data_IF_294954907618
#
_entry.id   IF_294954907618
#
_cell.length_a   1.000
_cell.length_b   1.000
_cell.length_c   1.000
_cell.angle_alpha   90.00
_cell.angle_beta   90.00
_cell.angle_gamma   90.00
#
_symmetry.space_group_name_H-M   'P 1'
#
loop_
_entity.id
_entity.type
_entity.pdbx_description
1 polymer ?
#
# COMPACT_ATOMS: atom_id res chain seq x y z
N UNK A 1 36.16 -6.19 -4.86
CA UNK A 1 34.96 -7.51 -5.08
C UNK A 1 33.92 -6.98 -5.61
N UNK A 2 33.75 -7.18 -6.57
CA UNK A 2 32.52 -6.82 -7.53
C UNK A 2 30.96 -7.89 -6.97
N UNK A 3 30.25 -7.62 -6.32
CA UNK A 3 28.94 -8.52 -6.30
C UNK A 3 28.26 -8.93 -7.77
N UNK A 4 28.38 -10.45 -7.67
CA UNK A 4 27.99 -11.15 -9.05
C UNK A 4 26.48 -10.45 -9.31
N UNK A 5 26.29 -10.52 -10.88
CA UNK A 5 25.12 -9.72 -11.15
C UNK A 5 23.90 -10.27 -10.81
N UNK A 6 24.06 -11.83 -10.72
CA UNK A 6 22.94 -12.60 -9.78
C UNK A 6 22.57 -12.01 -8.29
N UNK A 7 23.28 -11.76 -7.24
CA UNK A 7 23.52 -11.48 -6.10
C UNK A 7 23.15 -9.64 -6.06
N UNK A 8 22.97 -8.94 -7.11
CA UNK A 8 22.62 -7.39 -7.00
C UNK A 8 21.11 -7.62 -7.34
N UNK A 9 20.70 -8.59 -7.98
CA UNK A 9 19.52 -8.86 -8.91
C UNK A 9 18.54 -9.44 -7.58
N UNK A 10 19.06 -10.06 -6.77
CA UNK A 10 18.51 -10.97 -5.49
C UNK A 10 18.26 -9.81 -5.06
N UNK A 11 19.29 -8.92 -4.35
CA UNK A 11 19.02 -7.43 -3.80
C UNK A 11 17.78 -6.37 -3.98
N UNK A 12 18.04 -6.28 -4.91
CA UNK A 12 17.00 -5.39 -5.84
C UNK A 12 15.79 -5.84 -5.48
N UNK A 13 15.28 -7.28 -5.70
CA UNK A 13 14.44 -8.07 -5.80
C UNK A 13 13.52 -8.20 -4.52
N UNK A 14 14.81 -8.67 -3.21
CA UNK A 14 14.31 -8.27 -1.80
C UNK A 14 13.90 -6.60 -1.39
N UNK A 15 14.65 -5.98 -1.73
CA UNK A 15 14.14 -4.59 -1.58
C UNK A 15 12.94 -4.10 -1.84
N UNK A 16 12.29 -4.66 -3.28
CA UNK A 16 11.44 -4.26 -3.82
C UNK A 16 9.93 -4.64 -3.46
N UNK A 17 10.82 -6.13 -2.83
CA UNK A 17 9.36 -6.99 -2.33
C UNK A 17 9.20 -5.91 -1.00
N UNK A 18 9.90 -5.84 -0.17
CA UNK A 18 9.92 -5.24 1.34
C UNK A 18 9.09 -3.97 1.16
N UNK A 19 9.70 -3.29 -0.09
CA UNK A 19 9.01 -1.87 0.03
C UNK A 19 7.61 -1.96 -0.08
N UNK A 20 7.17 -3.15 -1.12
CA UNK A 20 5.53 -3.42 -1.15
C UNK A 20 4.73 -3.95 -0.66
N UNK A 21 5.47 -5.04 0.57
CA UNK A 21 5.12 -5.09 2.05
C UNK A 21 4.99 -3.96 2.80
N UNK A 22 5.41 -3.13 2.38
CA UNK A 22 5.38 -1.53 4.00
C UNK A 22 4.23 -0.83 3.11
N UNK A 23 3.70 -0.89 1.59
CA UNK A 23 2.70 -0.05 1.42
C UNK A 23 1.35 -0.87 1.66
N UNK A 24 1.73 -2.47 1.51
CA UNK A 24 0.07 -3.71 1.71
C UNK A 24 0.13 -3.11 3.78
N UNK A 25 1.18 -3.10 4.42
CA UNK A 25 1.03 -3.08 5.74
C UNK A 25 0.29 -1.30 6.54
N UNK A 26 0.47 -0.21 5.25
CA UNK A 26 -0.08 0.94 5.24
C UNK A 26 -1.03 1.10 5.15
N UNK A 27 -1.68 0.17 3.99
CA UNK A 27 -3.14 0.06 3.41
C UNK A 27 -4.27 -0.29 4.11
N UNK A 28 -3.78 -1.53 5.02
CA UNK A 28 -4.37 -2.11 6.01
C UNK A 28 -4.78 -1.57 6.88
N UNK A 29 -4.05 -0.22 7.64
CA UNK A 29 -4.00 0.62 8.51
C UNK A 29 -4.68 1.79 8.22
N UNK A 30 -5.26 2.01 7.01
CA UNK A 30 -6.49 3.34 7.13
C UNK A 30 -7.81 2.99 8.18
N UNK A 31 -7.64 3.87 8.58
CA UNK A 31 -9.03 3.57 9.75
C UNK A 31 -10.01 4.40 8.73
N UNK A 32 -11.01 4.54 9.16
CA UNK A 32 -12.12 5.17 8.50
C UNK A 32 -12.20 6.15 10.09
N UNK A 33 -12.19 7.11 9.55
CA UNK A 33 -11.97 8.62 10.46
C UNK A 33 -13.79 9.10 10.20
N UNK A 34 -14.56 8.42 11.19
CA UNK A 34 -15.97 9.02 10.95
C UNK A 34 -16.56 9.67 12.55
N UNK A 35 -17.52 11.17 12.55
CA UNK A 35 -17.27 11.72 11.48
C UNK A 35 -16.51 12.91 11.34
N UNK A 36 -16.45 13.29 10.69
CA UNK A 36 -15.58 14.82 10.28
C UNK A 36 -15.68 15.91 11.43
N UNK A 37 -16.80 15.42 11.97
CA UNK A 37 -17.51 16.72 13.51
C UNK A 37 -16.56 16.41 13.90
N UNK A 38 -16.38 14.89 14.62
CA UNK A 38 -15.92 14.56 16.11
C UNK A 38 -13.90 14.80 16.00
N UNK A 39 -13.54 14.25 14.78
CA UNK A 39 -12.19 14.08 14.09
C UNK A 39 -11.58 16.00 14.66
N UNK A 40 -12.06 16.48 14.07
CA UNK A 40 -11.87 18.11 14.37
C UNK A 40 -12.46 18.86 15.92
N UNK A 41 -12.57 18.09 16.86
CA UNK A 41 -13.16 18.75 17.79
C UNK A 41 -14.80 18.96 17.40
N UNK A 42 -15.12 18.73 16.80
CA UNK A 42 -16.63 19.21 16.36
C UNK A 42 -17.70 18.50 17.02
N UNK A 43 -19.51 18.44 16.92
CA UNK A 43 -20.21 18.35 17.57
C UNK A 43 -21.05 17.48 16.99
N UNK A 44 -21.41 15.98 17.78
CA UNK A 44 -22.27 15.01 17.08
C UNK A 44 -23.56 15.66 16.01
N UNK A 45 -23.75 15.33 15.00
CA UNK A 45 -24.97 15.69 14.43
C UNK A 45 -25.89 15.83 14.86
N UNK A 46 -27.01 16.61 15.30
CA UNK A 46 -28.55 16.10 15.83
C UNK A 46 -29.23 15.89 14.95
N UNK A 47 -29.00 15.68 13.30
CA UNK A 47 -29.58 15.21 12.29
C UNK A 47 -29.14 13.96 11.83
N UNK A 48 -30.00 12.84 12.14
CA UNK A 48 -29.45 11.35 11.98
C UNK A 48 -28.66 10.98 10.40
N UNK A 49 -29.83 11.89 9.29
CA UNK A 49 -29.17 12.05 7.92
C UNK A 49 -27.78 12.25 8.05
N UNK A 50 -26.99 13.16 8.51
CA UNK A 50 -26.37 14.10 8.27
C UNK A 50 -25.44 12.73 9.17
N UNK A 51 -25.45 12.38 10.07
CA UNK A 51 -24.85 11.30 11.06
C UNK A 51 -23.98 10.44 9.65
N UNK A 52 -25.36 9.64 8.99
CA UNK A 52 -24.83 8.98 8.07
C UNK A 52 -24.09 9.39 6.67
N UNK A 53 -24.43 10.21 6.22
CA UNK A 53 -23.87 10.78 5.48
C UNK A 53 -22.10 11.31 5.55
N UNK A 54 -21.83 11.78 6.95
CA UNK A 54 -20.70 11.44 7.80
C UNK A 54 -19.95 10.51 7.36
N UNK A 55 -20.65 9.13 7.77
CA UNK A 55 -19.92 7.96 7.72
C UNK A 55 -19.54 7.24 6.69
N UNK A 56 -20.71 7.39 5.86
CA UNK A 56 -20.30 7.06 3.96
C UNK A 56 -19.24 8.09 3.84
N UNK A 57 -18.99 9.02 3.80
CA UNK A 57 -18.08 9.68 3.84
C UNK A 57 -16.66 9.41 4.11
N UNK A 58 -16.39 9.19 5.70
CA UNK A 58 -15.42 8.87 6.12
C UNK A 58 -14.90 7.62 5.41
N UNK A 59 -16.08 6.46 4.72
CA UNK A 59 -15.40 5.31 4.26
C UNK A 59 -14.72 5.78 3.23
N UNK A 60 -15.71 6.52 2.31
CA UNK A 60 -14.92 6.80 0.95
C UNK A 60 -13.81 7.26 1.09
N UNK A 61 -13.24 8.13 1.99
CA UNK A 61 -11.80 8.48 1.79
C UNK A 61 -11.00 7.73 2.43
N UNK A 62 -11.27 6.80 3.48
CA UNK A 62 -10.45 5.99 4.15
C UNK A 62 -10.42 5.03 2.79
N UNK A 63 -11.28 4.49 1.97
CA UNK A 63 -11.67 3.20 0.96
C UNK A 63 -10.55 4.01 -0.41
N UNK A 64 -10.23 5.21 -0.53
CA UNK A 64 -9.70 5.70 -1.41
C UNK A 64 -8.08 6.35 -1.50
N UNK A 65 -7.94 6.36 -0.11
CA UNK A 65 -6.66 6.13 0.43
C UNK A 65 -6.19 5.13 0.61
N UNK A 66 -6.41 3.85 0.72
CA UNK A 66 -6.30 2.21 0.87
C UNK A 66 -6.08 1.95 -0.26
N UNK A 67 -6.77 2.30 -1.76
CA UNK A 67 -7.16 2.36 -3.19
C UNK A 67 -5.43 2.71 -3.60
N UNK A 68 -5.24 3.63 -3.54
CA UNK A 68 -4.01 4.51 -3.94
C UNK A 68 -2.73 3.32 -3.65
N UNK A 69 -2.83 3.84 -2.13
CA UNK A 69 -1.44 2.24 -1.16
C UNK A 69 -1.79 1.12 -1.85
N UNK A 70 -2.46 0.53 -2.41
CA UNK A 70 -2.89 -0.84 -2.60
C UNK A 70 -2.62 -0.89 -4.37
N UNK A 71 -2.77 0.00 -5.07
CA UNK A 71 -2.20 0.61 -6.35
C UNK A 71 -0.61 0.68 -6.30
N UNK A 72 -0.33 1.25 -5.55
CA UNK A 72 1.41 1.47 -5.68
C UNK A 72 1.53 0.06 -4.93
N UNK A 73 1.11 -0.69 -4.30
CA UNK A 73 1.86 -1.73 -3.45
C UNK A 73 1.61 -3.22 -4.45
N UNK A 74 0.54 -3.04 -5.28
CA UNK A 74 0.79 -3.87 -6.33
C UNK A 74 1.69 -3.69 -8.02
N UNK A 75 2.19 -2.25 -8.05
CA UNK A 75 3.54 -2.47 -8.76
C UNK A 75 4.68 -2.94 -8.36
N UNK A 76 4.90 -2.20 -7.55
CA UNK A 76 6.24 -2.66 -6.64
C UNK A 76 6.27 -4.37 -7.16
N UNK A 77 5.25 -4.87 -6.25
CA UNK A 77 4.95 -6.50 -6.39
C UNK A 77 5.13 -7.08 -7.62
N UNK A 78 4.64 -6.48 -8.47
CA UNK A 78 4.95 -6.76 -9.91
C UNK A 78 6.48 -6.56 -10.50
N UNK A 79 7.12 -5.25 -10.07
CA UNK A 79 8.32 -5.32 -10.21
C UNK A 79 9.37 -6.21 -9.43
N UNK A 80 9.36 -6.27 -8.49
CA UNK A 80 9.55 -7.62 -7.71
C UNK A 80 9.73 -9.18 -8.55
N UNK A 81 8.69 -9.46 -8.42
CA UNK A 81 8.54 -10.31 -9.48
C UNK A 81 8.99 -10.37 -10.92
N UNK A 82 9.40 -9.51 -11.81
CA UNK A 82 9.75 -9.42 -12.56
C UNK A 82 11.34 -9.27 -12.25
N UNK A 83 11.99 -8.88 -11.64
CA UNK A 83 13.52 -9.02 -11.08
C UNK A 83 13.59 -10.44 -10.67
N UNK A 84 12.63 -11.15 -9.68
CA UNK A 84 13.29 -12.90 -9.22
C UNK A 84 13.03 -13.39 -10.72
N UNK A 85 12.11 -13.66 -11.15
CA UNK A 85 12.29 -14.14 -12.41
C UNK A 85 13.32 -13.78 -13.71
N UNK A 86 13.93 -12.55 -14.15
CA UNK A 86 15.22 -12.09 -14.08
C UNK A 86 16.29 -12.68 -13.35
N UNK A 87 16.30 -12.81 -12.49
CA UNK A 87 17.36 -13.02 -11.37
C UNK A 87 17.85 -15.20 -11.50
N UNK A 88 16.41 -15.52 -11.72
CA UNK A 88 16.48 -17.14 -12.09
C UNK A 88 17.07 -17.53 -13.77
N UNK A 89 16.59 -16.59 -14.75
CA UNK A 89 16.92 -16.62 -15.47
C UNK A 89 18.74 -16.42 -15.81
N UNK A 90 19.17 -15.03 -15.28
CA UNK A 90 20.30 -14.86 -15.52
C UNK A 90 21.92 -15.86 -14.48
N UNK A 91 21.27 -16.47 -13.61
CA UNK A 91 21.59 -17.44 -12.91
C UNK A 91 21.78 -18.88 -13.12
N UNK A 92 20.88 -19.41 -14.49
CA UNK A 92 20.87 -20.28 -15.23
C UNK A 92 21.66 -20.05 -16.50
N UNK A 93 22.16 -19.00 -16.71
CA UNK A 93 22.93 -18.89 -17.88
C UNK A 93 24.36 -18.50 -17.58
N UNK A 94 24.72 -17.99 -16.86
CA UNK A 94 26.02 -17.46 -16.21
C UNK A 94 26.48 -18.73 -15.20
#
# INVERSE_FOLDING_TARGET
MTSSPTEFLTMLTALTGVYAAGLWGRASKVSIIAPASVHNGGIEPGDPLQAINDWLTGIQQAGNTAAVLNQRAARWTAVSVSLAAITTVVGNVL
#
